data_IF_024253660411
#
_entry.id   IF_024253660411
#
_cell.length_a   1.000
_cell.length_b   1.000
_cell.length_c   1.000
_cell.angle_alpha   90.00
_cell.angle_beta   90.00
_cell.angle_gamma   90.00
#
_symmetry.space_group_name_H-M   'P 1'
#
loop_
_entity.id
_entity.type
_entity.pdbx_description
1 polymer ?
#
# COMPACT_ATOMS: atom_id res chain seq x y z
N UNK A 1 -5.74 11.16 7.03
CA UNK A 1 -5.83 10.76 5.56
C UNK A 1 -6.68 11.67 5.17
N UNK A 2 -7.06 12.36 3.62
CA UNK A 2 -7.70 12.72 3.20
C UNK A 2 -9.24 12.12 3.29
N UNK A 3 -10.16 12.91 3.41
CA UNK A 3 -11.74 12.71 3.26
C UNK A 3 -12.02 11.83 1.80
N UNK A 4 -10.87 12.74 0.66
CA UNK A 4 -11.15 12.67 -0.59
C UNK A 4 -10.66 10.98 -1.03
N UNK A 5 -9.49 10.60 -0.02
CA UNK A 5 -8.58 9.71 -0.34
C UNK A 5 -9.29 8.50 0.32
N UNK A 6 -10.38 8.52 1.06
CA UNK A 6 -11.06 7.40 1.76
C UNK A 6 -11.91 6.71 0.45
N UNK A 7 -12.49 7.21 0.12
CA UNK A 7 -13.45 6.94 -1.18
C UNK A 7 -12.76 6.68 -2.54
N UNK A 8 -11.37 7.11 -3.16
CA UNK A 8 -10.58 6.79 -4.40
C UNK A 8 -10.46 5.50 -4.08
N UNK A 9 -10.55 4.69 -5.42
CA UNK A 9 -9.83 3.49 -5.50
C UNK A 9 -8.72 3.54 -5.90
N UNK A 10 -8.09 4.69 -6.95
CA UNK A 10 -6.71 4.26 -6.91
C UNK A 10 -6.07 4.58 -5.80
N UNK A 11 -6.57 4.93 -4.39
CA UNK A 11 -5.46 4.93 -3.37
C UNK A 11 -5.78 3.98 -2.85
N UNK A 12 -4.75 2.78 -2.54
CA UNK A 12 -4.92 1.48 -1.99
C UNK A 12 -5.18 2.13 -0.27
N UNK A 13 -5.77 1.33 0.54
CA UNK A 13 -5.81 1.56 1.74
C UNK A 13 -5.22 -0.37 2.18
N UNK A 14 -4.46 0.56 3.94
CA UNK A 14 -4.19 -0.88 4.53
C UNK A 14 -4.62 -1.19 5.33
N UNK A 15 -5.58 -2.21 5.66
CA UNK A 15 -5.73 -2.85 7.06
C UNK A 15 -4.83 -3.70 7.96
N UNK A 16 -4.53 -2.98 8.78
CA UNK A 16 -3.62 -3.30 9.75
C UNK A 16 -3.63 -3.15 11.20
N UNK A 17 -2.97 -3.75 11.96
CA UNK A 17 -3.21 -4.25 13.45
C UNK A 17 -2.16 -3.69 14.16
N UNK A 18 -1.77 -2.30 15.13
CA UNK A 18 -0.94 -1.42 15.31
C UNK A 18 -0.07 -3.07 16.31
N UNK A 19 1.51 -2.49 16.21
CA UNK A 19 2.38 -3.43 16.82
C UNK A 19 2.93 -2.59 17.67
N UNK A 20 3.82 -1.68 17.45
CA UNK A 20 4.41 -0.49 18.14
C UNK A 20 3.80 0.37 17.35
N UNK A 21 3.73 1.79 18.09
CA UNK A 21 3.32 3.37 17.85
C UNK A 21 3.75 3.93 16.05
N UNK A 22 4.48 3.31 15.51
CA UNK A 22 4.39 3.94 14.23
C UNK A 22 4.46 2.61 12.76
N UNK A 23 4.18 1.50 14.02
CA UNK A 23 4.10 0.33 13.10
C UNK A 23 2.87 -0.82 12.94
N UNK A 24 2.27 -0.76 11.82
CA UNK A 24 1.32 -2.16 11.87
C UNK A 24 1.63 -3.41 11.04
N UNK A 25 1.23 -4.55 11.64
CA UNK A 25 0.74 -6.07 10.96
C UNK A 25 -0.30 -5.50 9.66
N UNK A 26 0.25 -5.64 8.54
CA UNK A 26 -0.29 -5.63 7.23
C UNK A 26 -1.90 -6.72 7.66
N UNK A 27 -2.66 -6.69 7.28
CA UNK A 27 -3.77 -7.85 7.21
C UNK A 27 -4.48 -8.25 6.05
N UNK A 28 -4.17 -6.77 5.17
CA UNK A 28 -5.09 -7.02 3.89
C UNK A 28 -4.92 -5.51 3.39
N UNK A 29 -5.24 -5.61 1.73
CA UNK A 29 -4.87 -4.07 1.06
C UNK A 29 -5.37 -4.36 0.36
N UNK A 30 -6.39 -2.83 -0.34
CA UNK A 30 -7.81 -2.99 -0.63
C UNK A 30 -7.98 -1.52 -0.94
N UNK A 31 -8.14 -1.53 -2.35
CA UNK A 31 -9.03 -0.45 -3.00
C UNK A 31 -10.21 -0.18 -2.72
N UNK A 32 -11.22 -0.77 -2.03
CA UNK A 32 -12.16 -0.28 -0.90
C UNK A 32 -11.79 0.74 -0.04
N UNK A 33 -12.82 1.20 0.87
CA UNK A 33 -12.76 2.25 1.91
C UNK A 33 -12.96 0.76 3.26
N UNK A 34 -11.55 0.82 3.95
CA UNK A 34 -11.95 -0.34 5.02
C UNK A 34 -11.01 0.30 5.68
N UNK A 35 -10.82 -0.01 7.20
CA UNK A 35 -12.12 -0.67 8.00
C UNK A 35 -12.89 0.18 8.19
N UNK A 36 -14.13 -0.44 8.42
CA UNK A 36 -15.54 -0.12 8.83
C UNK A 36 -15.72 0.90 9.93
N UNK A 37 -16.23 1.98 10.27
CA UNK A 37 -16.46 2.38 11.13
C UNK A 37 -15.53 3.63 11.47
N UNK A 38 -15.30 4.15 12.62
CA UNK A 38 -14.43 5.48 12.79
C UNK A 38 -12.84 5.04 13.46
N UNK A 39 -12.42 5.77 12.45
CA UNK A 39 -11.07 5.37 13.03
C UNK A 39 -10.10 6.05 11.84
N UNK A 40 -8.66 5.86 12.07
CA UNK A 40 -7.54 6.20 10.85
C UNK A 40 -7.28 5.26 9.66
N UNK A 41 -7.28 5.81 8.27
CA UNK A 41 -6.98 4.77 7.26
C UNK A 41 -5.67 4.98 7.07
N UNK A 42 -4.94 4.01 6.62
CA UNK A 42 -3.98 4.42 6.23
C UNK A 42 -3.62 4.29 4.84
N UNK A 43 -3.01 5.10 4.10
CA UNK A 43 -2.51 4.49 2.76
C UNK A 43 -1.85 4.42 2.18
N UNK A 44 -1.62 3.23 1.37
CA UNK A 44 -0.36 2.49 1.40
C UNK A 44 0.64 3.02 -0.27
N UNK A 45 1.93 3.11 0.54
CA UNK A 45 3.07 3.94 -0.26
C UNK A 45 3.59 2.70 -0.90
N UNK A 46 3.73 2.31 -2.17
CA UNK A 46 4.00 1.54 -3.00
C UNK A 46 5.58 1.07 -2.94
N UNK A 47 6.40 1.15 -1.33
CA UNK A 47 7.69 0.89 -1.39
C UNK A 47 7.79 -0.60 -0.21
N UNK A 48 8.74 -1.45 -0.49
CA UNK A 48 8.94 -2.43 0.02
C UNK A 48 10.31 -3.04 0.08
N UNK A 49 10.71 -3.39 1.16
CA UNK A 49 12.10 -4.23 1.27
C UNK A 49 11.56 -5.45 2.14
N UNK A 50 12.32 -6.45 1.11
CA UNK A 50 12.12 -7.47 1.68
C UNK A 50 13.52 -8.46 2.36
N UNK A 51 13.26 -9.61 3.11
CA UNK A 51 14.19 -10.51 3.04
C UNK A 51 14.50 -11.50 2.46
N UNK A 52 15.88 -11.83 2.14
CA UNK A 52 15.75 -12.78 0.34
C UNK A 52 15.58 -13.51 0.50
N UNK A 53 15.01 -14.65 1.59
CA UNK A 53 14.40 -15.46 1.66
C UNK A 53 12.73 -15.58 1.62
N UNK A 54 12.18 -14.20 2.20
CA UNK A 54 11.25 -13.97 1.49
C UNK A 54 10.40 -13.49 -0.01
N UNK A 55 11.90 -12.70 -0.31
CA UNK A 55 11.61 -12.36 -1.76
C UNK A 55 11.39 -13.27 -2.69
N UNK A 56 12.68 -14.67 -2.42
CA UNK A 56 11.95 -15.63 -3.28
C UNK A 56 11.02 -16.31 -3.39
N UNK A 57 10.42 -16.88 -1.66
CA UNK A 57 9.47 -17.47 -1.62
C UNK A 57 8.44 -16.94 -3.14
N UNK A 58 8.13 -15.07 -2.54
CA UNK A 58 7.34 -14.50 -3.38
C UNK A 58 7.30 -14.66 -4.68
N UNK A 59 8.29 -14.64 -5.64
CA UNK A 59 8.48 -14.24 -6.85
C UNK A 59 8.36 -16.36 -7.56
N UNK A 60 8.31 -17.11 -6.54
CA UNK A 60 7.76 -18.37 -6.46
C UNK A 60 6.10 -18.68 -6.38
N UNK A 61 5.68 -17.72 -5.78
CA UNK A 61 4.32 -17.62 -6.22
C UNK A 61 3.28 -17.58 -7.57
N UNK A 62 2.54 -18.39 -7.25
CA UNK A 62 1.21 -17.95 -8.52
C UNK A 62 0.75 -16.90 -8.25
N UNK A 63 0.02 -15.97 -9.22
CA UNK A 63 -1.23 -14.87 -8.91
C UNK A 63 -2.33 -15.63 -8.13
N UNK A 64 -2.69 -14.59 -7.00
CA UNK A 64 -3.34 -15.18 -6.03
C UNK A 64 -5.00 -14.84 -6.77
N UNK A 65 -6.32 -15.30 -6.10
CA UNK A 65 -7.66 -14.99 -6.19
C UNK A 65 -7.67 -13.47 -5.51
N UNK A 66 -7.11 -12.81 -4.65
CA UNK A 66 -7.42 -11.59 -3.95
C UNK A 66 -6.57 -10.56 -4.85
N UNK A 67 -5.61 -11.13 -5.02
CA UNK A 67 -4.70 -10.50 -5.68
C UNK A 67 -4.85 -9.93 -7.10
N UNK A 68 -5.44 -11.34 -7.78
CA UNK A 68 -6.60 -10.64 -9.53
C UNK A 68 -7.55 -9.15 -9.19
N UNK A 69 -8.48 -9.95 -8.19
CA UNK A 69 -9.63 -8.98 -8.21
C UNK A 69 -9.53 -8.20 -7.50
N UNK A 70 -8.51 -7.26 -6.78
CA UNK A 70 -8.04 -6.14 -6.36
C UNK A 70 -7.38 -5.81 -7.35
N UNK A 71 -6.61 -6.00 -8.13
CA UNK A 71 -5.39 -5.64 -8.77
C UNK A 71 -4.35 -5.04 -7.88
N UNK A 72 -4.19 -6.13 -6.94
CA UNK A 72 -2.79 -5.82 -5.74
C UNK A 72 -1.87 -6.89 -5.79
N UNK A 73 -0.37 -6.71 -6.17
CA UNK A 73 0.20 -7.80 -6.01
C UNK A 73 0.77 -8.23 -4.97
N UNK A 74 0.73 -7.44 -3.55
CA UNK A 74 0.95 -7.37 -2.55
C UNK A 74 0.14 -8.65 -1.70
N UNK A 75 -1.17 -8.83 -2.30
CA UNK A 75 -2.26 -9.49 -1.38
C UNK A 75 -1.65 -11.17 -1.67
N UNK A 76 -1.04 -11.33 -2.94
CA UNK A 76 -0.16 -12.55 -3.31
C UNK A 76 0.13 -13.05 -2.16
N UNK A 77 1.72 -12.15 -1.49
CA UNK A 77 1.96 -12.47 -0.29
C UNK A 77 1.02 -12.78 0.64
N UNK A 78 0.23 -11.99 1.13
CA UNK A 78 -0.80 -12.33 2.40
C UNK A 78 -1.65 -13.65 2.27
N UNK A 79 -2.24 -13.87 1.06
CA UNK A 79 -2.77 -14.69 1.01
C UNK A 79 -2.02 -16.42 1.09
N UNK A 80 -0.85 -16.30 0.69
CA UNK A 80 0.22 -17.68 1.24
C UNK A 80 0.82 -17.57 2.51
N UNK A 81 0.23 -16.79 3.39
CA UNK A 81 0.57 -16.95 4.73
C UNK A 81 1.99 -16.18 5.22
N UNK A 82 2.74 -15.46 4.04
CA UNK A 82 3.69 -14.27 4.80
C UNK A 82 3.27 -12.95 5.15
N UNK A 83 4.08 -12.49 6.08
CA UNK A 83 3.95 -11.52 7.28
C UNK A 83 4.47 -10.44 6.33
N UNK A 84 3.85 -9.17 6.60
CA UNK A 84 4.42 -7.75 5.90
C UNK A 84 3.68 -6.93 6.98
N UNK A 85 4.80 -6.16 7.46
CA UNK A 85 4.62 -4.98 8.99
C UNK A 85 4.80 -3.87 8.11
N UNK A 86 4.02 -2.47 8.11
CA UNK A 86 3.99 -1.49 7.67
C UNK A 86 4.47 -0.11 8.22
N UNK A 87 5.53 0.40 7.95
CA UNK A 87 5.41 1.48 8.63
C UNK A 87 4.99 2.86 8.73
N UNK A 88 4.39 3.73 9.90
CA UNK A 88 3.77 4.51 9.39
C UNK A 88 4.65 6.07 8.98
N UNK A 89 4.55 6.73 7.86
CA UNK A 89 5.34 7.74 8.00
C UNK A 89 4.52 9.00 7.63
N UNK A 90 4.79 10.43 7.66
CA UNK A 90 4.47 11.90 7.60
C UNK A 90 4.09 12.03 6.57
N UNK A 91 4.84 11.80 5.36
CA UNK A 91 4.33 12.17 4.30
C UNK A 91 4.62 10.66 3.22
N UNK A 92 3.71 11.31 2.32
CA UNK A 92 3.40 10.07 0.93
C UNK A 92 4.31 10.78 -0.16
N UNK A 93 5.10 9.85 -0.92
CA UNK A 93 6.43 10.69 -1.77
C UNK A 93 4.80 10.14 -3.41
N UNK A 94 5.52 11.50 -3.70
CA UNK A 94 4.64 11.80 -5.30
C UNK A 94 5.35 10.24 -6.20
N UNK A 95 4.07 9.45 -6.40
CA UNK A 95 4.34 8.45 -7.43
C UNK A 95 4.18 9.60 -8.84
N UNK A 96 5.26 8.81 -10.43
CA UNK A 96 4.70 8.82 -11.27
C UNK A 96 3.65 8.13 -11.93
N UNK A 97 2.53 7.46 -12.16
CA UNK A 97 1.79 6.82 -13.19
C UNK A 97 1.20 7.47 -13.83
N UNK A 98 0.64 9.10 -13.88
CA UNK A 98 -0.38 9.71 -15.03
C UNK A 98 0.63 10.84 -15.64
N UNK A 99 0.06 11.43 -16.69
CA UNK A 99 0.65 12.74 -17.02
C UNK A 99 0.48 13.82 -16.47
N UNK A 100 -0.60 13.59 -14.96
CA UNK A 100 -0.88 14.48 -14.32
C UNK A 100 0.21 14.77 -13.14
N UNK A 101 0.83 12.82 -12.85
CA UNK A 101 1.57 13.07 -11.60
C UNK A 101 3.06 13.41 -12.44
N UNK A 102 3.22 12.97 -13.77
CA UNK A 102 4.32 13.92 -13.93
C UNK A 102 4.29 15.40 -13.96
N UNK A 103 3.23 15.99 -14.11
CA UNK A 103 3.25 17.81 -14.36
C UNK A 103 3.62 17.83 -12.76
N UNK A 104 3.08 16.98 -11.80
CA UNK A 104 3.48 17.92 -10.39
C UNK A 104 4.82 17.22 -10.07
N UNK A 105 5.62 16.29 -11.00
CA UNK A 105 6.70 16.17 -10.21
C UNK A 105 7.51 17.07 -11.18
N UNK A 106 7.72 17.93 -12.26
CA UNK A 106 7.74 18.78 -12.91
C UNK A 106 8.00 19.80 -11.98
N UNK A 107 6.83 20.50 -11.86
CA UNK A 107 6.79 21.52 -10.90
C UNK A 107 7.50 20.75 -9.53
N UNK A 108 7.96 20.48 -8.94
CA UNK A 108 8.48 20.06 -7.72
C UNK A 108 9.71 20.22 -7.97
N UNK A 109 10.02 19.45 -9.33
CA UNK A 109 11.85 19.59 -9.17
C UNK A 109 11.97 21.19 -9.94
N UNK A 110 11.44 21.51 -10.38
CA UNK A 110 11.58 23.26 -10.99
C UNK A 110 11.50 23.82 -9.87
N UNK A 111 10.55 23.71 -8.96
CA UNK A 111 11.06 24.71 -7.58
C UNK A 111 12.41 24.58 -7.13
N UNK A 112 12.92 23.91 -6.98
CA UNK A 112 14.28 23.37 -6.21
C UNK A 112 15.19 24.77 -7.22
#
# INVERSE_FOLDING_TARGET
TDAHEKTNPNVVKIVGSPIAAQRLRALYFTRATAPYGDGPLYHHIGLYAYRRAALERFVSLSPSVLEKRESLEQLRAIEAGMRIDAEIVDSVPLGVDTPADLEKARAILSGR
#
